data_IF_304268687335
#
_entry.id   IF_304268687335
#
_cell.length_a   1.000
_cell.length_b   1.000
_cell.length_c   1.000
_cell.angle_alpha   90.00
_cell.angle_beta   90.00
_cell.angle_gamma   90.00
#
_symmetry.space_group_name_H-M   'P 1'
#
loop_
_entity.id
_entity.type
_entity.pdbx_description
1 polymer ?
#
# COMPACT_ATOMS: atom_id res chain seq x y z
N UNK A 1 -4.57 23.33 17.68
CA UNK A 1 -3.78 22.44 17.30
C UNK A 1 -4.45 21.53 16.77
N UNK A 2 -4.24 20.96 15.86
CA UNK A 2 -5.15 20.19 14.75
C UNK A 2 -4.66 19.02 15.27
N UNK A 3 -5.64 17.86 15.88
CA UNK A 3 -5.75 16.88 16.14
C UNK A 3 -5.69 16.24 14.83
N UNK A 4 -4.48 15.93 13.78
CA UNK A 4 -4.83 15.56 12.94
C UNK A 4 -4.77 14.14 13.36
N UNK A 5 -6.21 13.06 12.91
CA UNK A 5 -6.00 12.12 13.62
C UNK A 5 -5.61 11.44 12.09
N UNK A 6 -4.46 11.51 11.87
CA UNK A 6 -3.89 10.71 10.31
C UNK A 6 -4.55 9.50 10.19
N UNK A 7 -5.27 9.74 8.60
CA UNK A 7 -5.92 8.55 8.18
C UNK A 7 -4.82 7.27 7.87
N UNK A 8 -4.67 6.70 8.55
CA UNK A 8 -4.48 5.05 8.62
C UNK A 8 -4.10 4.63 7.01
N UNK A 9 -2.89 4.44 6.67
CA UNK A 9 -2.45 3.87 5.46
C UNK A 9 -2.61 2.08 5.96
N UNK A 10 -3.21 1.40 4.67
CA UNK A 10 -3.07 0.63 4.37
C UNK A 10 -2.71 -0.17 3.14
N UNK A 11 -2.06 -1.48 3.01
CA UNK A 11 -1.53 -1.65 1.57
C UNK A 11 -1.71 -3.00 1.76
N UNK A 12 -2.86 -3.49 0.06
CA UNK A 12 -3.00 -4.67 0.01
C UNK A 12 -2.35 -5.73 -1.36
N UNK A 13 -1.76 -6.28 -0.86
CA UNK A 13 -0.32 -7.06 -1.67
C UNK A 13 -1.63 -8.67 -1.49
N UNK A 14 -2.31 -8.16 -3.00
CA UNK A 14 -3.09 -9.65 -3.50
C UNK A 14 -4.53 -9.39 -2.52
N UNK A 15 -4.23 -10.83 -1.66
CA UNK A 15 -5.56 -11.25 -0.93
C UNK A 15 -4.76 -10.39 0.57
N UNK A 16 -3.92 -10.36 0.73
CA UNK A 16 -2.94 -10.15 2.14
C UNK A 16 -3.30 -8.48 2.67
N UNK A 17 -3.54 -8.04 3.57
CA UNK A 17 -3.84 -6.91 4.21
C UNK A 17 -3.00 -6.11 5.04
N UNK A 18 -1.60 -5.54 4.93
CA UNK A 18 -0.96 -5.01 5.47
C UNK A 18 -0.94 -3.54 6.02
N UNK A 19 -0.39 -3.38 7.14
CA UNK A 19 -0.51 -2.40 7.87
C UNK A 19 0.69 -1.44 7.84
N UNK A 20 0.63 0.18 7.67
CA UNK A 20 1.39 0.53 7.15
C UNK A 20 2.61 0.24 8.07
N UNK A 21 4.41 0.02 7.29
CA UNK A 21 5.42 -0.04 8.24
C UNK A 21 6.11 0.81 9.02
N UNK A 22 5.75 2.31 8.01
CA UNK A 22 6.40 3.39 8.44
C UNK A 22 5.30 4.68 8.50
N UNK A 23 3.95 4.82 9.18
CA UNK A 23 3.41 5.56 9.47
C UNK A 23 3.60 7.39 9.45
N UNK A 24 5.05 7.56 9.55
CA UNK A 24 5.87 9.03 9.69
C UNK A 24 6.23 9.42 8.30
N UNK A 25 6.71 8.20 7.90
CA UNK A 25 7.35 8.38 6.34
C UNK A 25 6.67 8.64 5.29
N UNK A 26 7.57 9.15 4.22
CA UNK A 26 6.99 9.20 2.62
C UNK A 26 6.59 7.54 2.53
N UNK A 27 5.43 8.02 1.23
CA UNK A 27 5.12 6.42 0.54
C UNK A 27 6.05 5.60 -0.27
N UNK A 28 7.18 6.51 -0.91
CA UNK A 28 8.53 5.65 -1.43
C UNK A 28 8.87 5.14 -0.71
N UNK A 29 9.39 5.49 0.70
CA UNK A 29 10.31 4.97 1.97
C UNK A 29 9.88 3.65 2.19
N UNK A 30 8.37 3.61 2.51
CA UNK A 30 6.87 2.17 2.86
C UNK A 30 7.23 1.55 1.38
N UNK A 31 7.00 2.14 0.42
CA UNK A 31 7.34 1.29 -0.62
C UNK A 31 8.84 0.31 -0.83
N UNK A 32 9.47 1.14 -0.47
CA UNK A 32 11.03 0.30 -0.36
C UNK A 32 11.22 -0.13 0.72
N UNK A 33 10.77 -0.22 1.93
CA UNK A 33 10.35 -1.37 3.24
C UNK A 33 9.37 -2.35 2.76
N UNK A 34 8.87 -2.54 1.85
CA UNK A 34 7.67 -2.79 1.18
C UNK A 34 8.20 -4.16 -0.05
N UNK A 35 9.02 -3.80 -0.47
CA UNK A 35 9.81 -4.31 -1.33
C UNK A 35 11.37 -5.05 -1.37
N UNK A 36 11.31 -5.13 -0.02
CA UNK A 36 12.67 -5.69 0.74
C UNK A 36 11.54 -6.95 1.58
N UNK A 37 10.73 -6.77 1.74
CA UNK A 37 9.76 -7.80 2.78
C UNK A 37 8.88 -8.39 1.35
N UNK A 38 8.65 -8.16 0.12
CA UNK A 38 8.01 -8.66 -0.64
C UNK A 38 8.50 -8.79 -2.09
N UNK A 39 9.56 -9.56 -2.88
CA UNK A 39 10.20 -9.18 -3.35
C UNK A 39 9.13 -8.95 -5.05
N UNK A 40 7.97 -9.73 -4.93
CA UNK A 40 7.46 -9.52 -5.94
C UNK A 40 6.81 -8.23 -6.99
N UNK A 41 7.02 -7.00 -5.70
CA UNK A 41 6.29 -5.70 -5.63
C UNK A 41 7.76 -5.00 -6.56
N UNK A 42 9.32 -5.25 -6.69
CA UNK A 42 10.01 -4.80 -7.30
C UNK A 42 9.92 -4.31 -8.35
N UNK A 43 8.98 -4.84 -9.35
CA UNK A 43 8.60 -4.21 -10.77
C UNK A 43 7.38 -3.42 -10.47
N UNK A 44 6.71 -2.89 -9.53
CA UNK A 44 5.32 -2.11 -9.54
C UNK A 44 5.75 -1.20 -8.30
N UNK A 45 5.19 0.10 -8.67
CA UNK A 45 5.06 1.45 -8.06
C UNK A 45 3.89 1.84 -7.55
N UNK A 46 3.79 2.47 -6.78
CA UNK A 46 2.19 3.01 -6.39
C UNK A 46 2.72 4.66 -5.81
N UNK A 47 1.17 5.45 -6.16
CA UNK A 47 1.46 6.58 -6.24
C UNK A 47 0.88 7.19 -4.85
N UNK A 48 0.40 8.67 -4.73
CA UNK A 48 -0.22 8.76 -3.80
C UNK A 48 -1.94 8.84 -4.42
N UNK A 49 -2.14 9.76 -4.99
CA UNK A 49 -3.24 9.34 -5.94
C UNK A 49 -4.13 7.84 -6.52
N UNK A 50 -3.26 7.36 -5.58
CA UNK A 50 -3.90 5.68 -5.93
C UNK A 50 -4.34 5.14 -4.76
N UNK A 51 -4.36 6.04 -3.25
CA UNK A 51 -4.93 5.45 -2.28
C UNK A 51 -6.26 5.76 -2.43
N UNK A 52 -7.10 5.08 -2.04
CA UNK A 52 -8.43 5.26 -2.12
C UNK A 52 -9.17 4.78 -0.50
N UNK A 53 -9.88 5.89 -0.23
CA UNK A 53 -10.87 5.92 1.24
C UNK A 53 -11.56 4.53 1.62
N UNK A 54 -11.24 3.27 2.07
CA UNK A 54 -12.36 3.04 2.81
C UNK A 54 -13.72 3.46 3.02
N UNK A 55 -14.50 2.44 3.29
CA UNK A 55 -16.23 2.99 3.32
C UNK A 55 -16.86 3.54 4.71
N UNK A 56 -15.54 3.31 5.45
CA UNK A 56 -15.77 4.12 7.24
C UNK A 56 -14.97 5.14 7.08
N UNK A 57 -14.37 5.85 5.83
CA UNK A 57 -13.38 6.85 5.92
C UNK A 57 -12.34 7.02 7.05
N UNK A 58 -12.06 6.00 7.86
CA UNK A 58 -10.51 5.80 8.56
C UNK A 58 -9.48 5.49 7.94
N UNK A 59 -9.47 4.57 6.94
CA UNK A 59 -7.93 4.13 6.65
C UNK A 59 -8.07 4.95 5.13
N UNK A 60 -7.06 5.03 4.47
CA UNK A 60 -6.64 4.29 3.32
C UNK A 60 -5.72 3.38 2.86
N UNK A 61 -6.46 2.45 2.01
CA UNK A 61 -5.79 1.75 0.83
C UNK A 61 -5.04 2.30 -0.13
N UNK A 62 -4.13 1.48 -0.41
CA UNK A 62 -3.14 1.59 -1.86
C UNK A 62 -3.21 -0.03 -1.76
N UNK A 63 -3.71 -0.22 -3.64
CA UNK A 63 -3.43 -2.00 -3.97
C UNK A 63 -1.93 -1.72 -4.94
N UNK A 64 -1.52 -2.83 -4.99
CA UNK A 64 -0.10 -3.36 -5.47
C UNK A 64 -0.51 -3.83 -6.51
N UNK A 65 -0.33 -3.45 -8.15
CA UNK A 65 -0.79 -4.21 -8.79
C UNK A 65 0.14 -5.28 -9.36
N UNK A 66 -0.34 -6.64 -8.90
CA UNK A 66 0.66 -8.13 -9.44
C UNK A 66 0.75 -8.47 -10.50
N UNK A 67 1.55 -8.48 -10.77
CA UNK A 67 2.03 -9.40 -12.43
C UNK A 67 1.28 -11.01 -12.21
N UNK A 68 0.09 -10.64 -13.14
CA UNK A 68 -0.81 -12.13 -12.97
C UNK A 68 -0.02 -13.23 -13.55
N UNK A 69 -0.03 -14.67 -12.80
CA UNK A 69 0.96 -15.46 -13.26
C UNK A 69 -0.01 -15.96 -14.74
N UNK A 70 1.03 -16.25 -15.39
CA UNK A 70 0.75 -16.95 -17.01
C UNK A 70 0.21 -18.04 -16.80
N UNK A 71 -1.60 -18.03 -16.85
CA UNK A 71 -2.19 -19.09 -16.80
C UNK A 71 -2.28 -19.98 -18.31
N UNK A 72 -1.11 -20.39 -18.81
CA UNK A 72 -1.24 -21.29 -20.15
C UNK A 72 -2.24 -22.69 -20.16
N UNK A 73 -3.36 -22.37 -20.94
CA UNK A 73 -3.66 -23.60 -21.34
C UNK A 73 -3.10 -24.44 -22.06
#
# INVERSE_FOLDING_TARGET
MLNMNAIVRKFKIGAAIISDPAPQSDLDEVQRILTQQYPMLRHTRIYIEDGVLNDSATETIYEFPLIPVKLKG
#
